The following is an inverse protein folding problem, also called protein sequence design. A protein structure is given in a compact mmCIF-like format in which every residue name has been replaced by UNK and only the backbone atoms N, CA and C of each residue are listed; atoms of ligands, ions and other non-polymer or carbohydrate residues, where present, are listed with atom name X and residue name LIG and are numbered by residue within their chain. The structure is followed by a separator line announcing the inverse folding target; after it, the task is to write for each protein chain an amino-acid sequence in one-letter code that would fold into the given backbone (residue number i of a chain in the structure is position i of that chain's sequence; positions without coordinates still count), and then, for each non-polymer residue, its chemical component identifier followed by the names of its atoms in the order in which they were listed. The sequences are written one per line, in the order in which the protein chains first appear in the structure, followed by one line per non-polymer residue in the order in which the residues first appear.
data_IF_648149505814
#
_entry.id   IF_648149505814
#
_cell.length_a   1.000
_cell.length_b   1.000
_cell.length_c   1.000
_cell.angle_alpha   90.00
_cell.angle_beta   90.00
_cell.angle_gamma   90.00
#
_symmetry.space_group_name_H-M   'P 1'
#
loop_
_entity.id
_entity.type
_entity.pdbx_description
1 polymer ?
#
# COMPACT_ATOMS: atom_id res chain seq x y z
N UNK A 1 -6.00 6.54 4.83
CA UNK A 1 -6.42 4.63 4.78
C UNK A 1 -6.12 4.17 3.58
N UNK A 2 -5.17 2.95 3.89
CA UNK A 2 -4.11 2.20 2.20
C UNK A 2 -5.37 1.74 1.53
N UNK A 3 -5.59 2.00 -0.24
CA UNK A 3 -6.07 1.23 -0.88
C UNK A 3 -5.64 0.10 -1.35
N UNK A 4 -5.54 -0.83 -0.23
CA UNK A 4 -5.25 -2.09 -0.66
C UNK A 4 -5.86 -2.71 -1.64
N UNK A 5 -6.50 -2.40 -2.35
CA UNK A 5 -7.33 -2.78 -3.60
C UNK A 5 -5.99 -2.77 -4.35
N UNK A 6 -6.12 -1.25 -4.54
CA UNK A 6 -5.12 -1.25 -5.32
C UNK A 6 -3.49 -1.78 -5.58
N UNK A 7 -3.16 -2.23 -3.98
CA UNK A 7 -1.81 -2.90 -3.66
C UNK A 7 -1.76 -3.60 -4.34
N UNK A 8 -3.06 -4.60 -4.42
CA UNK A 8 -3.91 -6.08 -4.77
C UNK A 8 -3.27 -6.49 -6.55
N UNK A 9 -3.68 -5.27 -7.28
CA UNK A 9 -3.72 -5.17 -8.61
C UNK A 9 -2.38 -5.24 -8.93
N UNK A 10 -1.57 -3.99 -8.29
CA UNK A 10 -0.09 -4.03 -8.13
C UNK A 10 0.37 -5.11 -8.24
N UNK A 11 0.63 -5.98 -6.85
CA UNK A 11 1.30 -7.29 -6.95
C UNK A 11 1.03 -8.14 -7.91
N UNK A 12 -0.20 -8.15 -8.30
CA UNK A 12 -1.14 -9.48 -9.55
C UNK A 12 0.08 -9.33 -11.15
N UNK A 13 -0.32 -7.59 -11.52
CA UNK A 13 0.57 -7.17 -12.65
C UNK A 13 1.61 -7.63 -12.56
N UNK A 14 2.40 -7.32 -11.43
CA UNK A 14 4.24 -7.74 -11.48
C UNK A 14 4.83 -8.87 -10.97
N UNK A 15 3.49 -9.62 -10.55
CA UNK A 15 3.93 -11.14 -10.14
C UNK A 15 4.76 -10.88 -8.65
N UNK A 16 4.46 -9.75 -7.74
CA UNK A 16 4.81 -10.14 -6.27
C UNK A 16 3.64 -10.63 -5.45
N UNK A 17 4.15 -11.82 -4.87
CA UNK A 17 3.47 -12.47 -3.95
C UNK A 17 3.36 -11.32 -1.94
N UNK A 18 2.33 -11.96 -1.36
CA UNK A 18 2.32 -11.66 -0.29
C UNK A 18 4.01 -11.81 0.89
N UNK A 19 3.72 -13.10 0.45
CA UNK A 19 5.08 -13.99 1.06
C UNK A 19 6.14 -12.94 1.17
N UNK A 20 6.50 -12.92 -0.26
CA UNK A 20 7.57 -11.92 -0.97
C UNK A 20 7.74 -10.32 -0.21
N UNK A 21 6.56 -9.54 0.27
CA UNK A 21 6.43 -8.46 0.67
C UNK A 21 6.69 -8.35 2.15
N UNK A 22 5.84 -9.75 2.85
CA UNK A 22 6.18 -9.70 4.09
C UNK A 22 7.45 -10.20 4.89
N UNK A 23 8.78 -10.56 3.52
CA UNK A 23 9.83 -11.17 3.61
C UNK A 23 10.79 -9.59 3.72
N UNK A 24 10.33 -9.00 2.97
CA UNK A 24 10.72 -7.21 2.51
C UNK A 24 10.48 -6.62 3.79
N UNK A 25 9.34 -6.77 4.33
CA UNK A 25 9.49 -5.89 5.31
C UNK A 25 9.50 -6.55 7.30
N UNK A 26 10.07 -7.79 6.96
CA UNK A 26 10.75 -8.85 8.40
C UNK A 26 9.74 -8.41 8.90
N UNK A 27 8.10 -9.41 8.45
CA UNK A 27 7.26 -9.28 8.89
C UNK A 27 6.72 -10.84 8.60
N UNK A 28 5.95 -11.56 9.07
CA UNK A 28 4.87 -12.81 8.95
C UNK A 28 4.29 -12.55 7.93
N UNK A 29 3.65 -13.47 6.86
CA UNK A 29 2.88 -13.52 5.73
C UNK A 29 1.36 -13.30 6.17
N UNK A 30 1.08 -13.55 8.14
CA UNK A 30 -0.12 -13.71 8.20
C UNK A 30 -0.79 -12.06 8.91
N UNK A 31 0.54 -11.67 9.19
CA UNK A 31 1.08 -9.97 9.52
C UNK A 31 0.82 -9.63 8.29
N UNK A 32 1.36 -9.59 7.50
CA UNK A 32 1.03 -8.86 6.28
C UNK A 32 -0.82 -8.79 5.66
N UNK A 33 -0.90 -10.01 6.16
CA UNK A 33 -2.24 -10.16 5.39
C UNK A 33 -3.52 -9.39 6.78
N UNK A 34 -3.36 -9.57 7.82
CA UNK A 34 -3.83 -8.62 8.98
C UNK A 34 -3.41 -7.47 8.35
N UNK A 35 -2.44 -6.84 7.75
CA UNK A 35 -2.38 -5.37 8.03
C UNK A 35 -2.79 -4.91 6.10
N UNK A 36 -2.89 -5.73 5.02
CA UNK A 36 -3.93 -5.81 4.27
C UNK A 36 -5.37 -5.49 4.05
N UNK A 37 -5.89 -6.64 5.12
CA UNK A 37 -7.30 -6.13 5.34
C UNK A 37 -7.22 -5.06 6.34
N UNK A 38 -6.64 -4.52 7.23
CA UNK A 38 -7.07 -3.32 8.17
C UNK A 38 -6.82 -2.12 7.10
N UNK A 39 -5.61 -1.89 6.09
CA UNK A 39 -5.50 -0.88 5.66
C UNK A 39 -4.65 -0.19 6.20
N UNK A 40 -3.22 -0.45 7.33
CA UNK A 40 -2.74 0.01 8.02
C UNK A 40 -1.56 -0.33 7.80
N UNK A 41 -0.46 0.42 7.57
CA UNK A 41 0.80 0.27 7.45
C UNK A 41 1.88 1.77 7.66
N UNK A 42 2.89 1.07 8.33
CA UNK A 42 3.88 2.23 9.31
C UNK A 42 4.57 2.93 7.77
N UNK A 43 5.45 3.85 7.91
CA UNK A 43 5.61 4.66 7.19
C UNK A 43 6.91 3.49 6.48
N UNK A 44 7.69 3.18 7.18
CA UNK A 44 8.83 1.96 6.43
C UNK A 44 8.19 0.94 5.60
N UNK A 45 6.79 0.55 5.68
CA UNK A 45 6.46 -0.45 5.44
C UNK A 45 5.66 -0.12 3.83
N UNK A 46 5.01 1.29 4.16
CA UNK A 46 4.58 1.84 2.80
C UNK A 46 6.10 2.26 2.04
N UNK A 47 6.60 2.61 2.44
CA UNK A 47 8.15 2.73 1.48
C UNK A 47 8.61 1.22 0.97
N UNK A 48 8.84 0.07 1.86
CA UNK A 48 8.95 -0.83 1.05
C UNK A 48 8.00 -1.29 -0.41
N UNK A 49 6.63 -0.83 -0.06
CA UNK A 49 5.54 -1.44 -0.61
C UNK A 49 5.64 -0.46 -2.40
N UNK A 50 6.39 1.02 -2.19
CA UNK A 50 6.51 1.43 -3.14
C UNK A 50 7.31 1.42 -3.74
N UNK A 51 8.79 1.06 -3.20
CA UNK A 51 10.10 0.93 -4.24
C UNK A 51 9.35 -0.73 -4.78
N UNK A 52 9.18 -1.79 -3.94
CA UNK A 52 9.32 -3.14 -4.84
C UNK A 52 8.02 -3.01 -5.88
N UNK A 53 6.65 -2.39 -5.60
CA UNK A 53 6.28 -2.43 -6.93
C UNK A 53 6.32 -1.29 -7.65
N UNK A 54 6.79 -0.19 -7.43
CA UNK A 54 7.84 0.90 -8.71
C UNK A 54 6.81 1.86 -8.48
N UNK A 55 6.14 2.03 -7.40
CA UNK A 55 4.51 3.06 -7.21
C UNK A 55 5.32 4.65 -7.88
N UNK A 56 5.05 4.63 -8.71
CA UNK A 56 5.09 6.03 -9.48
C UNK A 56 4.64 7.50 -8.35
N UNK A 57 3.16 7.34 -8.17
CA UNK A 57 2.67 8.53 -7.39
C UNK A 57 1.66 7.78 -6.41
N UNK A 58 2.29 7.42 -5.18
CA UNK A 58 1.38 6.65 -3.81
C UNK A 58 0.29 7.40 -3.15
N UNK A 59 0.55 8.39 -3.68
CA UNK A 59 -0.59 9.76 -2.58
C UNK A 59 -2.26 8.86 -2.77
N UNK A 60 -2.42 8.39 -4.29
CA UNK A 60 -3.74 8.05 -4.21
C UNK A 60 -4.24 6.32 -3.45
N UNK A 61 -2.90 5.84 -3.50
CA UNK A 61 -2.55 4.67 -2.42
C UNK A 61 -3.35 4.55 -1.36
N UNK A 62 -1.89 5.35 -0.78
CA UNK A 62 -2.23 5.22 0.76
C UNK A 62 -2.63 6.55 1.26
N UNK A 63 -3.05 7.83 0.90
CA UNK A 63 -3.39 8.71 1.34
C UNK A 63 -4.70 9.19 0.51
N UNK A 64 -5.50 8.07 0.55
CA UNK A 64 -6.52 8.49 -0.41
C UNK A 64 -7.33 9.31 0.28
N UNK A 65 -8.24 10.31 -0.16
CA UNK A 65 -8.52 11.26 -0.18
C UNK A 65 -10.27 11.04 0.55
N UNK A 66 -10.63 11.48 0.96
CA UNK A 66 -12.14 11.46 1.55
C UNK A 66 -12.71 12.48 0.88
N UNK A 67 -12.54 13.16 0.28
CA UNK A 67 -13.14 13.76 -0.11
C UNK A 67 -13.40 15.39 -0.93
N UNK A 68 -12.87 15.38 -0.19
CA UNK A 68 -12.75 16.16 -0.46
C UNK A 68 -12.09 16.81 -0.63
N UNK A 69 -12.23 17.33 -0.34
CA UNK A 69 -11.75 17.90 -0.40
C UNK A 69 -11.22 18.63 -0.77
N UNK A 70 -11.16 18.72 -0.87
CA UNK A 70 -10.54 19.80 -1.03
C UNK A 70 -10.84 20.10 -1.60
N UNK A 71 -10.46 19.92 -1.31
CA UNK A 71 -10.01 20.57 -1.53
C UNK A 71 -9.26 21.58 -2.11
N UNK A 72 -9.59 21.14 -1.64
CA UNK A 72 -8.67 21.46 -2.18
C UNK A 72 -8.08 22.07 -2.46
N UNK A 73 -8.27 22.06 -1.96
CA UNK A 73 -7.90 22.38 -2.26
C UNK A 73 -7.16 22.66 -2.73
N UNK A 74 -7.17 22.95 -2.66
CA UNK A 74 -7.07 22.84 -2.91
C UNK A 74 -6.43 23.11 -3.09
N UNK A 75 -6.51 23.57 -3.24
CA UNK A 75 -6.32 23.44 -3.27
C UNK A 75 -6.28 23.52 -3.49
#
# INVERSE_FOLDING_TARGET
MVRTDKIRGLMAEKNVTGKFLAKAMGITPNTFSAKMKSGVFNSDEMQIIVEVLSIEDPMPIFFAPKVTHNVTNAV
#
